data_IF_724449891850
#
_entry.id   IF_724449891850
#
_cell.length_a   1.000
_cell.length_b   1.000
_cell.length_c   1.000
_cell.angle_alpha   90.00
_cell.angle_beta   90.00
_cell.angle_gamma   90.00
#
_symmetry.space_group_name_H-M   'P 1'
#
loop_
_entity.id
_entity.type
_entity.pdbx_description
1 polymer ?
#
# COMPACT_ATOMS: atom_id res chain seq x y z
N UNK A 1 56.08 -43.68 -19.95
CA UNK A 1 56.74 -43.61 -19.48
C UNK A 1 56.79 -42.14 -18.67
N UNK A 2 56.28 -43.06 -17.22
CA UNK A 2 57.48 -42.32 -16.08
C UNK A 2 57.20 -41.24 -15.47
N UNK A 3 57.13 -40.51 -14.72
CA UNK A 3 56.27 -41.21 -13.49
C UNK A 3 56.61 -40.47 -11.47
N UNK A 4 55.82 -40.66 -10.99
CA UNK A 4 55.87 -40.69 -9.13
C UNK A 4 55.34 -39.40 -8.80
N UNK A 5 54.04 -39.72 -8.04
CA UNK A 5 54.34 -39.97 -6.83
C UNK A 5 55.31 -39.20 -5.82
N UNK A 6 55.36 -38.72 -3.82
CA UNK A 6 54.14 -39.20 -3.34
C UNK A 6 53.49 -37.84 -2.01
N UNK A 7 52.78 -38.00 -1.19
CA UNK A 7 51.69 -39.05 -0.59
C UNK A 7 51.75 -39.13 0.59
N UNK A 8 50.49 -38.70 1.17
CA UNK A 8 50.65 -39.18 2.88
C UNK A 8 50.51 -37.95 3.70
N UNK A 9 49.29 -37.17 4.48
CA UNK A 9 48.31 -38.17 5.82
C UNK A 9 48.46 -38.01 7.04
N UNK A 10 47.92 -37.83 7.80
CA UNK A 10 47.20 -38.18 9.49
C UNK A 10 47.99 -36.81 10.35
N UNK A 11 47.71 -36.67 11.35
CA UNK A 11 46.41 -36.92 12.13
C UNK A 11 46.01 -35.95 13.10
N UNK A 12 44.93 -36.24 14.13
CA UNK A 12 44.23 -35.31 15.54
C UNK A 12 43.99 -34.21 15.76
N UNK A 13 42.89 -34.06 15.49
CA UNK A 13 42.06 -33.58 17.09
C UNK A 13 42.17 -33.69 18.19
N UNK A 14 41.90 -33.01 19.35
CA UNK A 14 40.21 -32.64 19.43
C UNK A 14 39.87 -31.76 20.74
N UNK A 15 38.60 -31.63 20.47
CA UNK A 15 37.96 -31.09 21.95
C UNK A 15 37.28 -29.54 21.59
N UNK A 16 36.25 -28.86 21.77
CA UNK A 16 35.62 -28.98 22.91
C UNK A 16 33.73 -28.23 23.06
N UNK A 17 33.03 -28.85 22.52
CA UNK A 17 32.11 -28.82 23.43
C UNK A 17 31.00 -27.38 23.25
N UNK A 18 29.97 -27.63 22.57
CA UNK A 18 28.49 -26.95 23.47
C UNK A 18 27.58 -27.75 22.73
N UNK A 19 26.50 -28.79 23.65
CA UNK A 19 25.54 -29.37 23.61
C UNK A 19 24.38 -28.54 24.36
N UNK A 20 23.19 -28.13 23.21
CA UNK A 20 21.88 -28.24 23.82
C UNK A 20 20.91 -29.38 23.19
N UNK A 21 20.10 -30.30 23.77
CA UNK A 21 19.29 -31.00 23.44
C UNK A 21 17.70 -30.61 22.71
N UNK A 22 17.80 -31.40 21.88
CA UNK A 22 15.90 -31.76 21.20
C UNK A 22 15.63 -32.90 22.03
N UNK A 23 13.94 -32.78 22.81
CA UNK A 23 13.09 -33.78 23.06
C UNK A 23 11.85 -33.43 23.02
N UNK A 24 10.85 -34.49 22.82
CA UNK A 24 10.04 -34.51 22.08
C UNK A 24 8.61 -34.86 22.85
N UNK A 25 7.60 -34.34 22.07
CA UNK A 25 6.12 -35.10 22.65
C UNK A 25 5.18 -34.74 23.73
N UNK A 26 4.03 -34.13 23.94
CA UNK A 26 2.77 -34.91 23.50
C UNK A 26 1.62 -34.43 22.85
N UNK A 27 0.70 -35.43 22.58
CA UNK A 27 -0.93 -34.80 22.14
C UNK A 27 -1.12 -34.94 23.35
N UNK A 28 -2.83 -34.62 23.26
CA UNK A 28 -4.27 -35.04 23.68
C UNK A 28 -5.08 -34.06 24.30
N UNK A 29 -6.22 -33.76 23.77
CA UNK A 29 -7.47 -33.74 24.12
C UNK A 29 -7.48 -32.41 25.41
N UNK A 30 -8.76 -32.11 25.54
CA UNK A 30 -9.58 -31.53 26.82
C UNK A 30 -10.76 -30.14 26.62
N UNK A 31 -11.78 -30.59 26.48
CA UNK A 31 -12.82 -29.68 26.22
C UNK A 31 -13.06 -29.30 27.79
N UNK A 32 -13.32 -28.05 27.91
CA UNK A 32 -14.24 -27.08 28.90
C UNK A 32 -14.98 -25.82 28.64
N UNK A 33 -16.14 -25.77 28.99
CA UNK A 33 -17.17 -24.45 28.22
C UNK A 33 -16.85 -23.40 29.75
N UNK A 34 -17.44 -22.63 29.75
CA UNK A 34 -17.04 -21.57 30.75
C UNK A 34 -17.27 -19.93 30.25
N UNK A 35 -18.36 -19.61 30.44
CA UNK A 35 -18.73 -17.98 30.35
C UNK A 35 -18.13 -17.07 31.61
N UNK A 36 -17.37 -16.43 31.19
CA UNK A 36 -17.17 -14.73 32.42
C UNK A 36 -16.87 -13.84 32.01
N UNK A 37 -17.92 -12.80 32.25
CA UNK A 37 -17.36 -11.64 31.69
C UNK A 37 -16.66 -10.42 33.06
N UNK A 38 -15.53 -10.41 32.55
CA UNK A 38 -14.88 -9.03 33.64
C UNK A 38 -14.51 -8.18 33.10
N UNK A 39 -14.58 -6.80 32.48
CA UNK A 39 -14.08 -5.55 31.85
C UNK A 39 -13.09 -5.33 33.55
N UNK A 40 -11.80 -5.17 32.84
CA UNK A 40 -10.47 -4.63 33.61
C UNK A 40 -10.78 -3.19 33.03
N UNK A 41 -11.17 -2.18 34.38
CA UNK A 41 -10.62 -0.94 33.97
C UNK A 41 -9.21 -0.49 33.84
N UNK A 42 -9.41 0.59 33.44
CA UNK A 42 -7.58 1.66 33.10
C UNK A 42 -6.86 0.93 31.71
N UNK A 43 -7.27 0.94 30.62
CA UNK A 43 -6.65 0.81 29.62
C UNK A 43 -7.01 2.57 28.78
N UNK A 44 -5.49 3.24 29.01
CA UNK A 44 -5.70 4.06 28.27
C UNK A 44 -5.87 4.04 26.85
N UNK A 45 -6.96 5.04 26.53
CA UNK A 45 -6.62 4.75 24.87
C UNK A 45 -5.68 5.38 24.01
N UNK A 46 -5.46 4.36 22.87
CA UNK A 46 -4.53 4.98 22.00
C UNK A 46 -4.13 6.02 21.60
N UNK A 47 -3.05 6.88 21.94
CA UNK A 47 -2.76 7.75 20.97
C UNK A 47 -3.08 7.41 19.67
N UNK A 48 -3.49 8.11 18.85
CA UNK A 48 -3.96 7.67 17.56
C UNK A 48 -3.00 8.93 16.87
N UNK A 49 -1.44 7.76 16.64
CA UNK A 49 -0.56 8.40 15.91
C UNK A 49 -0.76 7.70 14.40
N UNK A 50 -1.49 8.33 13.41
CA UNK A 50 -1.72 7.31 12.21
C UNK A 50 -1.01 8.80 11.87
N UNK A 51 -0.84 8.98 10.39
CA UNK A 51 -0.62 9.73 9.22
C UNK A 51 -2.12 10.73 9.46
N UNK A 52 -1.78 12.23 9.32
CA UNK A 52 -3.22 12.85 9.54
C UNK A 52 -3.23 13.24 7.73
N UNK A 53 -4.68 12.29 7.60
CA UNK A 53 -5.39 12.82 6.34
C UNK A 53 -6.39 14.02 5.89
N UNK A 54 -6.08 14.23 5.20
CA UNK A 54 -6.11 15.61 4.74
C UNK A 54 -7.59 15.63 4.01
N UNK A 55 -8.91 16.49 4.20
CA UNK A 55 -9.41 16.61 3.24
C UNK A 55 -9.54 17.92 2.54
N UNK A 56 -9.15 17.83 1.37
CA UNK A 56 -9.69 18.85 0.18
C UNK A 56 -11.07 18.96 -0.43
N UNK A 57 -11.31 20.24 -0.27
CA UNK A 57 -12.73 21.10 -0.50
C UNK A 57 -12.23 22.41 -1.31
N UNK A 58 -13.25 22.56 -1.81
CA UNK A 58 -13.37 23.90 -2.64
C UNK A 58 -14.89 24.20 -2.40
N UNK A 59 -15.01 26.33 -2.61
CA UNK A 59 -16.29 26.15 -1.71
C UNK A 59 -17.81 26.28 -2.75
N UNK A 60 -17.35 26.02 -4.25
CA UNK A 60 -18.36 25.62 -5.11
C UNK A 60 -18.14 24.52 -5.93
N UNK A 61 -17.25 23.71 -5.16
CA UNK A 61 -17.34 21.89 -5.58
C UNK A 61 -18.74 21.16 -5.30
N UNK A 62 -19.24 20.48 -6.71
CA UNK A 62 -20.25 19.82 -6.71
C UNK A 62 -20.02 18.03 -6.63
N UNK A 63 -18.52 17.46 -6.64
CA UNK A 63 -18.24 16.22 -6.53
C UNK A 63 -19.28 15.74 -5.71
N UNK A 64 -19.65 14.42 -6.28
CA UNK A 64 -20.16 13.49 -5.37
C UNK A 64 -19.66 12.79 -4.24
N UNK A 65 -18.37 13.07 -4.28
CA UNK A 65 -17.24 12.36 -3.27
C UNK A 65 -16.22 13.70 -2.66
N UNK A 66 -15.58 12.96 -1.38
CA UNK A 66 -14.78 13.98 -0.83
C UNK A 66 -13.02 13.68 -1.13
N UNK A 67 -12.53 14.08 -1.37
CA UNK A 67 -10.89 14.10 -1.66
C UNK A 67 -10.24 14.01 -0.42
N UNK A 68 -9.58 12.57 -0.12
CA UNK A 68 -8.85 12.71 1.17
C UNK A 68 -7.34 12.36 0.58
N UNK A 69 -5.86 13.01 0.90
CA UNK A 69 -4.83 12.87 0.78
C UNK A 69 -4.17 12.43 2.09
N UNK A 70 -2.97 11.79 2.09
CA UNK A 70 -2.56 10.73 3.29
C UNK A 70 -1.15 11.45 3.62
N UNK A 71 -0.89 12.57 3.21
CA UNK A 71 0.35 13.34 3.02
C UNK A 71 0.35 14.58 3.75
N UNK A 72 1.17 15.63 4.27
CA UNK A 72 1.27 16.97 4.49
C UNK A 72 1.47 17.31 2.97
N UNK A 73 2.84 17.02 2.63
CA UNK A 73 3.36 17.14 1.58
C UNK A 73 2.40 17.11 0.29
N UNK A 74 1.26 16.42 -0.01
CA UNK A 74 0.48 15.92 -1.04
C UNK A 74 -0.64 17.10 -0.87
N UNK A 75 -1.05 17.60 0.27
CA UNK A 75 -1.90 18.52 0.12
C UNK A 75 -1.11 19.76 0.06
N UNK A 76 0.06 20.02 0.64
CA UNK A 76 0.49 21.54 -0.26
C UNK A 76 0.28 21.40 -1.02
N UNK A 77 0.74 20.63 -1.87
CA UNK A 77 1.19 20.34 -3.75
C UNK A 77 -0.16 20.48 -4.43
N UNK A 78 -1.26 19.96 -3.84
CA UNK A 78 -2.20 20.99 -4.00
C UNK A 78 -3.02 21.89 -4.03
N UNK A 79 -2.52 22.54 -3.04
CA UNK A 79 -2.88 24.04 -2.85
C UNK A 79 -2.36 24.63 -3.10
N UNK A 80 -0.98 24.54 -3.09
CA UNK A 80 -0.14 25.38 -4.37
C UNK A 80 -0.40 25.37 -6.05
N UNK A 81 -1.02 24.70 -6.38
CA UNK A 81 -1.24 24.49 -7.62
C UNK A 81 -2.88 25.20 -8.26
N UNK A 82 -3.44 25.50 -6.74
CA UNK A 82 -4.81 26.07 -7.44
C UNK A 82 -6.16 25.78 -8.02
N UNK A 83 -6.16 24.41 -7.81
CA UNK A 83 -7.25 23.76 -8.83
C UNK A 83 -8.66 24.50 -8.69
N UNK A 84 -9.88 24.21 -9.62
CA UNK A 84 -11.09 24.80 -9.08
C UNK A 84 -11.94 24.30 -8.89
N UNK A 85 -11.70 23.08 -8.49
CA UNK A 85 -12.70 21.96 -8.14
C UNK A 85 -11.57 20.61 -7.70
N UNK A 86 -12.24 19.81 -6.86
CA UNK A 86 -11.58 18.85 -6.34
C UNK A 86 -11.80 17.29 -7.48
N UNK A 87 -12.42 17.74 -8.68
CA UNK A 87 -12.73 16.65 -9.98
C UNK A 87 -11.15 17.49 -10.75
N UNK A 88 -10.63 18.42 -10.72
CA UNK A 88 -9.56 19.06 -10.84
C UNK A 88 -8.29 18.35 -10.36
N UNK A 89 -8.39 18.70 -8.80
CA UNK A 89 -6.99 18.31 -8.15
C UNK A 89 -6.94 16.60 -8.21
N UNK A 90 -8.24 15.79 -8.58
CA UNK A 90 -8.44 14.13 -8.76
C UNK A 90 -7.30 13.52 -9.86
N UNK A 91 -7.59 14.55 -10.85
CA UNK A 91 -7.22 14.73 -12.39
C UNK A 91 -5.61 14.60 -12.41
N UNK A 92 -5.32 15.68 -11.60
CA UNK A 92 -3.84 16.16 -11.83
C UNK A 92 -2.59 15.25 -10.38
N UNK A 93 -3.66 14.94 -9.43
CA UNK A 93 -3.25 13.50 -8.00
C UNK A 93 -2.52 12.13 -9.41
N UNK A 94 -4.12 12.02 -10.35
CA UNK A 94 -3.43 10.69 -10.99
C UNK A 94 -2.95 10.60 -11.98
N UNK A 95 -2.76 11.69 -12.30
CA UNK A 95 -1.45 12.63 -13.80
C UNK A 95 0.01 11.85 -13.25
N UNK A 96 0.49 12.39 -12.15
CA UNK A 96 1.46 12.11 -11.59
C UNK A 96 1.99 10.95 -10.55
N UNK A 97 0.68 9.81 -10.23
CA UNK A 97 0.86 8.93 -9.83
C UNK A 97 1.01 8.79 -7.91
N UNK A 98 0.63 10.50 -7.70
CA UNK A 98 0.35 10.64 -5.84
C UNK A 98 -0.93 9.90 -5.40
N UNK A 99 -1.01 8.81 -4.00
CA UNK A 99 -1.89 8.62 -3.78
C UNK A 99 -2.67 9.74 -2.83
N UNK A 100 -4.33 9.11 -3.24
CA UNK A 100 -5.58 9.94 -2.83
C UNK A 100 -6.23 8.52 -2.70
N UNK A 101 -7.57 9.25 -1.55
CA UNK A 101 -9.03 8.23 -1.80
C UNK A 101 -10.12 9.70 -2.09
N UNK A 102 -11.04 8.94 -2.67
CA UNK A 102 -11.98 9.60 -3.37
C UNK A 102 -13.37 9.09 -2.73
N UNK A 103 -13.52 9.77 -0.88
CA UNK A 103 -14.40 9.09 -0.29
C UNK A 103 -16.15 9.42 -0.23
N UNK A 104 -16.80 8.87 -0.14
CA UNK A 104 -18.37 8.98 -0.21
C UNK A 104 -18.59 8.77 1.24
N UNK A 105 -19.55 9.66 2.32
CA UNK A 105 -19.77 9.28 3.16
C UNK A 105 -21.24 8.01 3.12
N UNK A 106 -21.31 7.40 4.69
CA UNK A 106 -22.24 6.70 4.79
C UNK A 106 -23.77 7.81 5.24
N UNK A 107 -24.24 7.97 4.12
CA UNK A 107 -26.00 8.27 4.32
C UNK A 107 -26.59 7.25 5.02
N UNK A 108 -26.10 6.11 4.75
CA UNK A 108 -26.88 5.14 5.27
C UNK A 108 -26.97 5.15 6.97
N UNK A 109 -27.67 5.64 7.73
CA UNK A 109 -27.86 5.47 8.97
C UNK A 109 -29.15 4.20 9.31
N UNK A 110 -29.54 4.11 8.47
CA UNK A 110 -30.64 3.04 8.48
C UNK A 110 -30.46 1.36 7.65
N UNK A 111 -29.84 2.06 6.94
CA UNK A 111 -29.40 0.67 6.11
C UNK A 111 -28.97 -0.51 6.59
N UNK A 112 -28.71 -1.63 6.47
CA UNK A 112 -27.73 -2.81 7.03
C UNK A 112 -26.89 -2.44 6.30
N UNK A 113 -25.47 -2.74 6.89
CA UNK A 113 -24.22 -2.58 6.83
C UNK A 113 -24.02 -3.44 4.91
N UNK A 114 -23.28 -2.98 4.37
CA UNK A 114 -22.50 -4.08 3.00
C UNK A 114 -22.82 -5.39 3.16
N UNK A 115 -22.99 -6.07 1.95
CA UNK A 115 -23.39 -7.40 2.26
C UNK A 115 -21.74 -8.15 2.36
N UNK A 116 -21.57 -8.84 3.66
CA UNK A 116 -20.67 -10.01 3.87
C UNK A 116 -20.41 -11.01 2.21
N UNK A 117 -20.80 -11.13 1.17
CA UNK A 117 -20.74 -11.95 0.40
C UNK A 117 -20.24 -11.30 -0.71
N UNK A 118 -19.18 -12.21 -0.76
CA UNK A 118 -17.96 -11.65 -2.01
C UNK A 118 -18.78 -11.16 -3.45
N UNK A 119 -18.12 -10.54 -4.31
CA UNK A 119 -18.74 -10.64 -5.83
C UNK A 119 -18.61 -12.13 -6.55
N UNK A 120 -19.20 -11.82 -7.42
CA UNK A 120 -19.23 -13.19 -7.98
C UNK A 120 -17.68 -13.29 -8.69
N UNK A 121 -17.09 -12.58 -8.53
CA UNK A 121 -15.67 -12.67 -9.37
C UNK A 121 -14.59 -12.62 -8.98
N UNK A 122 -14.97 -12.96 -7.81
CA UNK A 122 -14.18 -13.14 -6.17
C UNK A 122 -13.83 -14.84 -6.23
N UNK A 123 -13.21 -15.09 -5.24
CA UNK A 123 -12.97 -16.29 -4.53
C UNK A 123 -13.75 -16.02 -3.34
N UNK A 124 -13.97 -16.75 -2.21
CA UNK A 124 -14.43 -16.67 -0.80
C UNK A 124 -13.62 -15.81 -0.05
N UNK A 125 -13.75 -14.79 0.47
CA UNK A 125 -13.37 -14.29 1.57
C UNK A 125 -12.40 -12.72 0.45
N UNK A 126 -13.21 -12.75 -0.65
CA UNK A 126 -12.42 -11.68 -1.94
C UNK A 126 -11.39 -12.55 -2.37
N UNK A 127 -10.38 -13.40 -2.26
CA UNK A 127 -9.50 -13.78 -2.71
C UNK A 127 -9.39 -13.63 -4.19
N UNK A 128 -8.03 -13.53 -5.05
CA UNK A 128 -7.53 -14.28 -6.27
C UNK A 128 -7.39 -15.46 -5.96
N UNK A 129 -7.18 -15.85 -7.30
CA UNK A 129 -6.65 -17.36 -7.33
C UNK A 129 -5.05 -16.73 -8.25
N UNK A 130 -3.85 -17.92 -7.48
CA UNK A 130 -2.71 -17.16 -7.27
C UNK A 130 -1.94 -18.54 -8.47
N UNK A 131 -1.20 -17.93 -9.26
CA UNK A 131 -0.67 -18.87 -10.34
C UNK A 131 1.02 -20.04 -9.35
N UNK A 132 0.53 -21.04 -9.68
CA UNK A 132 1.35 -22.21 -8.61
C UNK A 132 2.52 -22.51 -10.07
N UNK A 133 3.92 -23.28 -9.58
CA UNK A 133 4.56 -23.62 -10.21
C UNK A 133 5.76 -24.94 -9.66
N UNK A 134 7.29 -25.21 -10.03
CA UNK A 134 8.04 -25.64 -9.79
C UNK A 134 8.96 -24.72 -9.38
N UNK A 135 9.92 -24.78 -8.71
CA UNK A 135 11.02 -23.63 -8.71
C UNK A 135 12.04 -23.60 -10.09
N UNK A 136 12.29 -25.20 -10.42
CA UNK A 136 13.27 -24.96 -11.44
C UNK A 136 12.24 -25.09 -12.56
N UNK A 137 11.43 -24.66 -13.10
CA UNK A 137 10.47 -24.52 -14.13
C UNK A 137 11.14 -22.98 -14.61
N UNK A 138 11.48 -22.95 -15.63
CA UNK A 138 11.94 -21.79 -16.53
C UNK A 138 11.17 -20.28 -16.62
N UNK A 139 11.41 -19.54 -16.19
CA UNK A 139 10.50 -17.81 -16.26
C UNK A 139 10.21 -18.08 -17.87
N UNK A 140 9.08 -18.07 -18.79
CA UNK A 140 8.91 -17.39 -20.72
C UNK A 140 8.15 -16.22 -20.42
N UNK A 141 8.38 -15.59 -22.04
CA UNK A 141 7.80 -14.99 -22.35
C UNK A 141 6.35 -14.75 -21.85
N UNK A 142 5.73 -16.31 -22.65
CA UNK A 142 4.31 -17.09 -22.31
C UNK A 142 3.36 -16.53 -20.50
N UNK A 143 4.60 -16.56 -20.00
CA UNK A 143 4.36 -16.47 -17.97
C UNK A 143 4.58 -15.11 -17.85
N UNK A 144 5.18 -14.09 -18.71
CA UNK A 144 4.43 -12.15 -18.39
C UNK A 144 3.51 -12.01 -19.16
N UNK A 145 3.08 -12.46 -20.83
CA UNK A 145 1.67 -12.17 -21.22
C UNK A 145 0.51 -13.09 -20.17
N UNK A 146 0.73 -14.24 -19.79
CA UNK A 146 -0.33 -14.72 -18.83
C UNK A 146 -0.87 -13.98 -17.55
N UNK A 147 0.53 -13.49 -16.65
CA UNK A 147 1.03 -11.73 -15.99
C UNK A 147 -0.39 -10.66 -16.42
N UNK A 148 -0.27 -10.26 -17.77
CA UNK A 148 -0.55 -9.00 -17.57
C UNK A 148 -2.20 -9.64 -18.09
N UNK A 149 -2.37 -10.29 -18.81
CA UNK A 149 -4.09 -11.08 -18.64
C UNK A 149 -4.46 -11.22 -17.35
N UNK A 150 -3.61 -11.48 -16.76
CA UNK A 150 -4.43 -11.27 -14.81
C UNK A 150 -4.91 -10.26 -14.41
N UNK A 151 -3.65 -9.44 -14.64
CA UNK A 151 -3.91 -7.96 -14.62
C UNK A 151 -4.91 -6.98 -15.29
N UNK A 152 -5.25 -7.37 -16.00
CA UNK A 152 -6.77 -6.90 -17.05
C UNK A 152 -7.64 -7.77 -16.66
N UNK A 153 -7.59 -8.85 -16.22
CA UNK A 153 -8.79 -9.44 -15.57
C UNK A 153 -9.36 -8.89 -14.06
N UNK A 154 -8.51 -8.25 -13.55
CA UNK A 154 -8.65 -7.88 -11.61
C UNK A 154 -9.08 -6.48 -11.93
N UNK A 155 -8.16 -5.54 -13.42
CA UNK A 155 -8.14 -4.46 -13.12
C UNK A 155 -9.75 -3.59 -13.98
N UNK A 156 -10.35 -4.71 -14.93
CA UNK A 156 -11.41 -4.10 -15.31
C UNK A 156 -12.83 -4.23 -14.34
N UNK A 157 -12.07 -4.93 -13.18
CA UNK A 157 -13.54 -4.96 -12.26
C UNK A 157 -13.72 -3.83 -11.42
N UNK A 158 -14.86 -3.56 -11.01
CA UNK A 158 -15.28 -2.32 -10.65
C UNK A 158 -14.36 -1.46 -9.43
N UNK A 159 -13.93 -2.47 -8.38
CA UNK A 159 -12.43 -1.99 -7.48
C UNK A 159 -11.25 -1.94 -8.58
N UNK A 160 -11.04 -1.68 -9.64
CA UNK A 160 -9.61 -2.08 -9.98
C UNK A 160 -9.30 -0.80 -9.96
N UNK A 161 -10.09 0.74 -10.26
CA UNK A 161 -9.84 2.33 -10.17
C UNK A 161 -8.79 2.21 -8.71
N UNK A 162 -9.15 1.24 -7.71
CA UNK A 162 -7.94 1.81 -6.45
C UNK A 162 -6.84 1.56 -6.59
N UNK A 163 -6.40 0.90 -7.35
CA UNK A 163 -5.06 0.25 -7.87
C UNK A 163 -4.61 2.01 -8.68
N UNK A 164 -5.22 2.03 -9.56
CA UNK A 164 -4.87 4.16 -9.56
C UNK A 164 -4.89 5.16 -8.30
N UNK A 165 -5.40 4.52 -7.90
CA UNK A 165 -5.71 6.10 -6.31
C UNK A 165 -4.82 5.77 -5.65
N UNK A 166 -4.06 4.23 -4.97
CA UNK A 166 -2.93 3.73 -4.65
C UNK A 166 -1.94 4.54 -4.73
N UNK A 167 -1.35 5.58 -5.87
CA UNK A 167 -0.12 6.07 -6.69
C UNK A 167 0.71 5.10 -6.54
N UNK A 168 2.58 5.73 -7.13
CA UNK A 168 3.59 4.68 -7.16
C UNK A 168 3.04 3.36 -8.28
N UNK A 169 3.43 2.44 -8.06
CA UNK A 169 4.13 1.40 -8.50
C UNK A 169 2.58 0.75 -9.00
N UNK A 170 1.33 0.67 -7.64
CA UNK A 170 -0.02 -0.18 -8.36
C UNK A 170 -0.49 0.84 -9.30
N UNK A 171 -0.38 2.38 -9.33
CA UNK A 171 -1.11 3.21 -10.76
C UNK A 171 -0.30 3.55 -11.53
N UNK A 172 0.84 2.45 -11.64
CA UNK A 172 1.42 2.23 -13.27
C UNK A 172 1.32 1.26 -13.74
N UNK A 173 0.83 0.45 -13.03
CA UNK A 173 0.49 -1.18 -13.50
C UNK A 173 -0.53 -0.99 -14.03
N UNK A 174 -1.53 -0.10 -12.89
CA UNK A 174 -3.02 0.52 -13.51
C UNK A 174 -3.00 0.63 -14.66
N UNK A 175 -2.28 1.73 -14.75
CA UNK A 175 -2.74 2.79 -15.93
C UNK A 175 -2.34 2.06 -17.28
N UNK A 176 -1.41 1.01 -17.05
CA UNK A 176 -1.41 0.17 -18.49
C UNK A 176 -2.62 0.17 -19.48
N UNK A 177 -3.85 -0.72 -18.13
CA UNK A 177 -5.25 -1.47 -18.54
C UNK A 177 -6.25 -0.83 -18.66
N UNK A 178 -6.34 0.28 -17.95
CA UNK A 178 -7.59 1.00 -17.45
C UNK A 178 -7.25 2.54 -17.56
N UNK A 179 -8.50 3.47 -18.27
CA UNK A 179 -8.41 4.64 -18.42
C UNK A 179 -8.21 5.44 -16.91
N UNK A 180 -7.12 6.36 -16.32
CA UNK A 180 -7.73 7.52 -15.61
C UNK A 180 -8.77 7.99 -15.25
N UNK A 181 -9.40 8.49 -16.16
CA UNK A 181 -10.77 9.32 -15.81
C UNK A 181 -11.42 7.96 -14.99
N UNK A 182 -11.30 7.01 -14.57
CA UNK A 182 -12.17 5.85 -13.76
C UNK A 182 -11.77 5.92 -12.28
N UNK A 183 -11.13 6.92 -11.95
CA UNK A 183 -11.32 7.62 -10.50
C UNK A 183 -11.96 8.80 -10.53
N UNK A 184 -12.30 9.47 -11.32
CA UNK A 184 -13.26 10.74 -11.18
C UNK A 184 -14.55 10.57 -11.27
N UNK A 185 -14.91 9.55 -11.28
CA UNK A 185 -16.26 8.89 -10.99
C UNK A 185 -16.65 8.85 -9.53
N UNK A 186 -15.70 8.92 -8.76
CA UNK A 186 -15.60 8.23 -7.25
C UNK A 186 -16.33 7.01 -7.03
N UNK A 187 -16.72 6.51 -5.90
CA UNK A 187 -17.28 5.61 -5.26
C UNK A 187 -17.73 4.45 -6.36
N UNK A 188 -17.11 3.17 -6.77
CA UNK A 188 -18.11 2.32 -7.49
C UNK A 188 -18.99 1.35 -6.56
N UNK A 189 -19.74 1.53 -7.41
CA UNK A 189 -21.03 -0.14 -6.71
C UNK A 189 -20.87 -0.98 -5.24
N UNK A 190 -19.41 -1.41 -6.10
CA UNK A 190 -18.90 -2.60 -5.21
C UNK A 190 -18.31 -2.25 -3.75
N UNK A 191 -18.14 -0.65 -3.67
CA UNK A 191 -17.91 -0.28 -2.71
C UNK A 191 -18.71 0.11 -1.90
N UNK A 192 -20.16 0.52 -2.18
CA UNK A 192 -21.34 0.57 -1.52
C UNK A 192 -21.87 -0.64 -0.93
N UNK A 193 -21.96 -1.86 -1.90
CA UNK A 193 -22.88 -2.75 -2.19
C UNK A 193 -22.02 -4.60 -1.28
N UNK A 194 -20.89 -4.23 -1.64
CA UNK A 194 -20.17 -5.75 -0.98
C UNK A 194 -19.01 -5.33 -0.21
N UNK A 195 -18.52 -4.54 0.44
CA UNK A 195 -18.22 -4.13 1.96
C UNK A 195 -16.96 -4.47 2.15
N UNK A 196 -16.03 -4.49 1.44
CA UNK A 196 -14.39 -4.78 1.39
C UNK A 196 -13.99 -3.51 2.08
N UNK A 197 -14.47 -2.08 2.63
CA UNK A 197 -14.02 -0.91 2.06
C UNK A 197 -13.10 -0.24 3.10
N UNK A 198 -12.46 0.67 3.08
CA UNK A 198 -11.23 1.30 4.06
C UNK A 198 -12.50 2.25 4.64
N UNK A 199 -13.21 1.55 5.45
CA UNK A 199 -14.29 2.40 6.78
C UNK A 199 -13.11 2.90 7.67
N UNK A 200 -12.95 4.59 7.58
CA UNK A 200 -12.14 4.89 8.64
C UNK A 200 -13.47 6.05 8.91
N UNK A 201 -13.23 6.39 10.91
CA UNK A 201 -13.98 6.93 11.37
C UNK A 201 -13.72 8.34 11.61
N UNK A 202 -14.53 9.12 11.16
CA UNK A 202 -13.72 10.72 11.00
C UNK A 202 -14.24 11.30 12.25
N UNK A 203 -13.45 12.16 12.99
CA UNK A 203 -13.86 12.46 14.59
C UNK A 203 -13.11 13.87 14.46
N UNK A 204 -13.51 14.72 14.08
CA UNK A 204 -13.49 16.35 13.82
C UNK A 204 -14.82 16.76 14.46
N UNK A 205 -14.97 18.59 14.84
CA UNK A 205 -15.58 19.07 15.11
C UNK A 205 -17.10 19.64 13.99
N UNK A 206 -16.89 19.43 12.72
CA UNK A 206 -17.38 19.76 11.87
C UNK A 206 -18.23 17.89 11.07
N UNK A 207 -17.25 17.27 11.53
CA UNK A 207 -17.49 15.54 10.68
C UNK A 207 -17.61 14.68 11.55
N UNK A 208 -18.53 13.82 11.92
CA UNK A 208 -18.40 12.93 12.49
C UNK A 208 -19.34 12.12 11.54
N UNK A 209 -18.69 10.50 11.17
CA UNK A 209 -19.20 9.22 10.19
C UNK A 209 -17.94 8.44 9.89
N UNK A 210 -18.69 7.35 9.36
CA UNK A 210 -17.96 6.12 8.17
C UNK A 210 -17.92 6.85 7.21
N UNK A 211 -16.46 6.38 6.46
CA UNK A 211 -16.23 7.00 4.86
C UNK A 211 -16.06 5.94 4.21
N UNK A 212 -16.63 5.57 3.01
CA UNK A 212 -16.35 4.52 1.92
C UNK A 212 -15.59 5.12 0.50
N UNK A 213 -14.88 3.80 0.19
CA UNK A 213 -14.30 4.21 -0.99
C UNK A 213 -13.94 2.35 -1.43
N UNK A 214 -13.10 2.56 -2.73
CA UNK A 214 -13.10 1.04 -3.06
C UNK A 214 -11.55 0.80 -2.58
N UNK A 215 -11.30 -0.47 -1.88
CA UNK A 215 -10.01 -0.94 -1.58
C UNK A 215 -9.22 -1.73 -2.46
N UNK A 216 -8.31 -1.31 -2.75
CA UNK A 216 -7.07 -2.62 -3.33
C UNK A 216 -6.81 -3.96 -2.19
N UNK A 217 -7.53 -5.25 -2.74
CA UNK A 217 -7.08 -6.16 -1.19
C UNK A 217 -5.63 -6.47 -1.64
N UNK A 218 -5.11 -7.30 -0.77
CA UNK A 218 -3.98 -7.89 -1.07
C UNK A 218 -3.45 -8.93 -1.68
N UNK A 219 -4.77 -8.96 -2.10
CA UNK A 219 -4.88 -10.60 -3.12
C UNK A 219 -4.74 -9.77 -4.70
N UNK A 220 -5.28 -8.75 -4.64
CA UNK A 220 -5.33 -8.16 -5.93
C UNK A 220 -3.28 -7.50 -6.13
N UNK A 221 -3.25 -6.78 -5.04
CA UNK A 221 -1.99 -6.09 -4.58
C UNK A 221 -1.23 -7.39 -5.19
N UNK A 222 -0.78 -8.74 -5.09
CA UNK A 222 0.21 -9.85 -5.39
C UNK A 222 -0.20 -10.12 -6.88
N UNK A 223 -1.61 -10.12 -7.66
CA UNK A 223 -1.80 -10.38 -8.95
C UNK A 223 -1.18 -9.22 -9.69
N UNK A 224 -1.42 -7.82 -9.20
CA UNK A 224 -0.46 -6.39 -9.44
C UNK A 224 0.91 -6.63 -9.59
N UNK A 225 1.53 -6.98 -8.55
CA UNK A 225 2.93 -7.34 -8.08
C UNK A 225 3.38 -8.67 -9.53
N UNK A 226 2.40 -9.50 -9.75
CA UNK A 226 2.82 -10.89 -10.18
C UNK A 226 3.46 -11.91 -9.67
N UNK A 227 2.72 -11.80 -8.82
CA UNK A 227 3.33 -12.99 -7.32
C UNK A 227 3.05 -14.43 -8.16
N UNK A 228 3.87 -15.13 -8.07
CA UNK A 228 4.20 -16.77 -8.58
C UNK A 228 4.51 -17.17 -7.03
N UNK A 229 4.05 -18.06 -6.78
CA UNK A 229 4.17 -19.69 -6.12
C UNK A 229 5.19 -20.50 -6.54
N UNK A 230 6.47 -20.81 -6.12
CA UNK A 230 7.21 -21.87 -6.65
C UNK A 230 7.27 -22.12 -5.47
N UNK A 231 6.70 -24.29 -6.14
CA UNK A 231 7.01 -25.30 -4.75
C UNK A 231 8.77 -25.61 -5.27
N UNK A 232 9.37 -25.56 -4.29
CA UNK A 232 10.47 -26.29 -4.23
C UNK A 232 11.54 -26.83 -3.49
N UNK A 233 12.14 -28.27 -3.53
CA UNK A 233 12.59 -29.04 -2.73
C UNK A 233 14.34 -29.13 -2.55
N UNK A 234 14.54 -28.95 -1.18
CA UNK A 234 15.74 -28.83 -0.54
C UNK A 234 16.01 -29.79 -0.11
N UNK A 235 17.13 -31.08 0.04
CA UNK A 235 17.77 -32.21 0.78
C UNK A 235 17.59 -31.96 2.09
N UNK A 236 17.87 -30.38 2.63
CA UNK A 236 18.04 -29.73 3.82
C UNK A 236 17.28 -29.71 4.65
N UNK A 237 16.24 -29.46 3.45
CA UNK A 237 14.58 -28.43 4.76
C UNK A 237 13.73 -29.26 4.19
N UNK A 238 13.41 -30.17 3.55
CA UNK A 238 12.33 -30.57 2.49
C UNK A 238 11.85 -29.69 1.94
N UNK A 239 10.44 -29.76 1.52
CA UNK A 239 9.69 -28.74 0.53
C UNK A 239 9.86 -28.15 1.11
N UNK A 240 9.16 -27.09 0.29
CA UNK A 240 8.78 -25.33 0.54
C UNK A 240 8.85 -24.60 -0.39
N UNK A 241 8.19 -23.84 -0.19
CA UNK A 241 7.11 -22.44 -0.83
C UNK A 241 7.71 -21.30 -1.46
N UNK A 242 8.18 -20.51 -2.35
CA UNK A 242 9.24 -19.42 -2.50
C UNK A 242 8.33 -18.87 -3.42
N UNK A 243 7.97 -17.47 -2.55
CA UNK A 243 7.44 -15.96 -3.63
C UNK A 243 7.94 -15.97 -4.75
N UNK A 244 8.23 -15.47 -6.17
CA UNK A 244 8.63 -14.79 -6.78
C UNK A 244 7.79 -13.85 -7.25
N UNK A 245 8.48 -12.74 -7.85
CA UNK A 245 7.35 -11.83 -8.20
C UNK A 245 8.21 -10.89 -9.74
N UNK A 246 7.47 -10.37 -10.44
CA UNK A 246 7.66 -9.47 -11.66
C UNK A 246 7.61 -8.01 -11.31
N UNK A 247 6.82 -7.44 -9.85
CA UNK A 247 7.34 -6.14 -9.28
C UNK A 247 7.68 -6.45 -7.99
N UNK A 248 8.25 -5.60 -7.18
CA UNK A 248 8.09 -5.94 -5.70
C UNK A 248 7.19 -5.72 -5.05
N UNK A 249 6.95 -6.44 -4.27
CA UNK A 249 5.65 -6.34 -3.38
C UNK A 249 5.15 -5.06 -2.83
N UNK A 250 3.90 -4.88 -2.21
CA UNK A 250 3.88 -3.47 -1.40
C UNK A 250 4.23 -3.47 -0.34
N UNK A 251 4.79 -4.54 0.84
CA UNK A 251 5.51 -4.58 1.43
C UNK A 251 6.92 -4.10 1.28
N UNK A 252 7.23 -3.79 0.74
CA UNK A 252 8.63 -3.34 0.02
C UNK A 252 8.64 -2.05 -0.47
N UNK A 253 7.33 -2.08 -1.63
CA UNK A 253 7.59 -0.90 -2.70
C UNK A 253 7.55 0.48 -1.73
N UNK A 254 6.66 0.60 -0.70
CA UNK A 254 5.76 1.54 0.17
C UNK A 254 6.89 1.79 1.41
N UNK A 255 7.70 0.83 1.34
CA UNK A 255 9.01 1.28 2.43
C UNK A 255 9.83 2.26 2.53
N UNK A 256 9.94 3.43 3.76
CA UNK A 256 10.79 4.36 3.58
C UNK A 256 12.34 4.22 3.00
N UNK A 257 12.46 2.57 2.96
CA UNK A 257 13.82 2.40 2.79
C UNK A 257 13.95 1.74 1.34
N UNK A 258 13.48 2.09 0.39
CA UNK A 258 12.65 1.74 -1.47
C UNK A 258 13.23 3.69 -2.00
N UNK A 259 14.73 3.69 -2.37
CA UNK A 259 14.58 5.17 -2.93
C UNK A 259 14.10 5.34 -4.25
N UNK A 260 12.69 4.59 -4.53
CA UNK A 260 11.95 4.35 -5.69
C UNK A 260 10.58 4.90 -5.01
N UNK A 261 10.51 5.22 -3.49
CA UNK A 261 9.16 5.58 -3.08
C UNK A 261 9.57 7.34 -2.98
N UNK A 262 9.07 8.07 -3.70
CA UNK A 262 9.41 9.46 -3.09
C UNK A 262 7.86 10.09 -3.57
N UNK A 263 6.83 9.18 -2.49
CA UNK A 263 5.60 9.82 -3.00
C UNK A 263 5.24 10.31 -4.36
N UNK A 264 5.58 10.73 -5.20
CA UNK A 264 5.00 10.71 -6.35
C UNK A 264 5.77 9.18 -7.57
N UNK A 265 5.25 9.46 -8.92
CA UNK A 265 5.99 8.93 -9.87
C UNK A 265 7.07 10.04 -10.62
N UNK A 266 7.79 9.46 -10.33
CA UNK A 266 9.23 10.37 -11.14
C UNK A 266 9.81 9.45 -12.35
N UNK A 267 10.39 10.20 -12.79
CA UNK A 267 10.89 9.90 -14.50
C UNK A 267 11.78 9.05 -13.88
N UNK A 268 12.74 8.50 -13.03
CA UNK A 268 13.24 7.45 -12.46
C UNK A 268 12.53 6.23 -12.18
N UNK A 269 11.46 6.13 -11.53
CA UNK A 269 10.37 5.40 -11.59
C UNK A 269 9.63 4.50 -12.96
N UNK A 270 9.36 5.94 -14.20
CA UNK A 270 9.15 5.00 -15.10
C UNK A 270 10.39 4.71 -15.81
N UNK A 271 11.20 5.12 -15.81
CA UNK A 271 12.91 4.27 -16.92
C UNK A 271 12.93 2.96 -15.89
N UNK A 272 12.74 2.84 -14.66
CA UNK A 272 13.17 1.75 -13.67
C UNK A 272 11.98 0.49 -14.70
N UNK A 273 10.66 0.91 -14.50
CA UNK A 273 9.63 0.33 -14.34
C UNK A 273 9.43 -0.70 -16.02
N UNK A 274 10.23 1.04 -16.89
CA UNK A 274 9.95 0.60 -18.57
C UNK A 274 11.28 -0.51 -18.84
N UNK A 275 12.15 -0.66 -18.43
CA UNK A 275 13.34 -1.60 -17.92
C UNK A 275 12.88 -2.99 -17.77
N UNK A 276 12.00 -2.99 -16.48
CA UNK A 276 11.24 -4.40 -15.95
C UNK A 276 10.50 -4.92 -17.07
N UNK A 277 9.66 -4.26 -17.87
CA UNK A 277 8.90 -4.75 -18.78
C UNK A 277 9.63 -5.07 -19.69
N UNK A 278 9.79 -4.38 -20.66
CA UNK A 278 11.42 -4.65 -21.59
C UNK A 278 12.16 -6.10 -21.48
N UNK A 279 12.45 -6.29 -20.23
CA UNK A 279 13.47 -7.22 -19.61
C UNK A 279 12.66 -8.08 -19.70
N UNK A 280 10.93 -8.68 -19.12
CA UNK A 280 10.50 -9.70 -19.28
C UNK A 280 9.50 -9.74 -20.40
N UNK A 281 9.33 -9.09 -21.04
CA UNK A 281 9.13 -9.06 -23.02
C UNK A 281 9.71 -9.98 -23.53
N UNK A 282 11.11 -9.70 -23.48
CA UNK A 282 12.28 -10.20 -24.28
C UNK A 282 12.78 -11.51 -23.21
N UNK A 283 12.03 -11.78 -22.45
CA UNK A 283 12.69 -13.09 -21.76
C UNK A 283 14.53 -13.03 -21.34
N UNK A 284 14.46 -11.70 -20.65
CA UNK A 284 15.78 -11.37 -20.77
C UNK A 284 16.09 -11.10 -19.03
N UNK A 285 14.76 -11.08 -18.25
CA UNK A 285 14.79 -11.04 -16.99
C UNK A 285 13.86 -12.16 -16.06
N UNK A 286 13.39 -13.01 -14.90
CA UNK A 286 12.48 -13.55 -14.63
C UNK A 286 12.13 -12.91 -13.30
N UNK A 287 10.42 -13.16 -12.82
CA UNK A 287 10.65 -13.18 -11.41
C UNK A 287 10.82 -13.31 -10.23
N UNK A 288 11.21 -12.37 -9.36
CA UNK A 288 12.43 -12.31 -8.52
C UNK A 288 12.09 -12.22 -6.52
N UNK A 289 13.03 -13.40 -6.05
CA UNK A 289 12.51 -13.46 -4.77
C UNK A 289 12.93 -12.31 -3.65
N UNK A 290 11.70 -11.95 -2.51
CA UNK A 290 11.60 -10.92 -1.68
C UNK A 290 13.10 -10.30 -1.47
N UNK A 291 13.55 -11.18 -1.33
CA UNK A 291 15.54 -10.74 -0.74
C UNK A 291 15.86 -10.31 -1.82
N UNK A 292 15.81 -10.27 -2.75
CA UNK A 292 16.81 -9.72 -4.57
C UNK A 292 15.99 -8.10 -4.51
N UNK A 293 14.55 -8.18 -4.07
CA UNK A 293 13.61 -7.11 -4.73
C UNK A 293 14.46 -5.87 -3.21
N UNK A 294 14.53 -6.43 -2.10
CA UNK A 294 14.57 -5.70 -1.38
C UNK A 294 16.18 -5.45 -1.23
N UNK A 295 17.07 -6.09 -1.85
CA UNK A 295 18.41 -5.48 -2.34
C UNK A 295 18.43 -4.68 -3.44
N UNK A 296 17.73 -4.88 -4.39
CA UNK A 296 17.54 -3.42 -5.50
C UNK A 296 16.59 -2.36 -5.16
N UNK A 297 15.77 -2.46 -3.91
CA UNK A 297 15.14 -1.28 -3.63
C UNK A 297 16.20 0.02 -3.07
N UNK A 298 16.79 -0.80 -1.77
CA UNK A 298 17.61 -0.44 -0.71
C UNK A 298 18.68 0.36 -0.96
N UNK A 299 19.47 0.55 -2.46
CA UNK A 299 20.61 1.09 -2.86
C UNK A 299 20.66 1.92 -2.98
N UNK A 300 21.51 2.86 -2.09
CA UNK A 300 21.14 4.40 -2.05
C UNK A 300 20.11 5.43 -1.53
N UNK A 301 18.92 4.71 -0.73
CA UNK A 301 17.90 5.45 0.04
C UNK A 301 17.94 6.12 1.27
N UNK A 302 19.08 6.36 1.63
CA UNK A 302 18.97 7.16 2.62
C UNK A 302 18.98 8.68 2.73
N UNK A 303 19.50 9.23 1.42
CA UNK A 303 18.99 10.84 0.87
C UNK A 303 18.12 10.67 0.80
N UNK A 304 17.20 10.20 -0.55
CA UNK A 304 15.97 10.64 -0.59
C UNK A 304 14.85 10.76 0.54
N UNK A 305 14.93 9.48 1.46
CA UNK A 305 14.44 9.25 2.90
C UNK A 305 14.42 10.90 3.66
N UNK A 306 15.52 11.48 3.76
CA UNK A 306 16.19 12.78 4.80
C UNK A 306 15.67 13.59 4.13
N UNK A 307 15.58 13.61 2.86
CA UNK A 307 14.55 15.25 2.05
C UNK A 307 12.74 14.31 2.41
N UNK A 308 12.20 13.55 2.27
CA UNK A 308 11.12 13.64 2.65
C UNK A 308 10.97 13.45 3.88
N UNK A 309 11.45 13.09 4.69
CA UNK A 309 10.93 13.74 6.36
C UNK A 309 11.60 14.86 6.66
N UNK A 310 11.96 15.44 5.67
CA UNK A 310 12.41 17.00 6.40
C UNK A 310 11.22 17.83 5.71
N UNK A 311 10.74 17.47 4.58
CA UNK A 311 9.69 18.31 3.82
C UNK A 311 7.74 17.64 4.25
N UNK A 312 8.18 16.86 4.51
CA UNK A 312 6.79 16.43 5.47
C UNK A 312 6.64 17.08 7.11
N UNK A 313 7.54 17.24 7.61
CA UNK A 313 7.60 18.07 8.27
C UNK A 313 7.38 19.46 8.30
N UNK A 314 7.96 20.49 7.01
CA UNK A 314 7.70 21.72 6.58
C UNK A 314 6.51 21.70 6.04
N UNK A 315 5.91 20.91 5.55
CA UNK A 315 4.64 20.64 4.93
C UNK A 315 3.44 20.87 5.72
N UNK A 316 3.72 20.07 6.82
CA UNK A 316 3.00 19.99 8.36
C UNK A 316 3.21 21.16 8.67
N UNK A 317 4.07 21.78 9.25
CA UNK A 317 4.12 23.32 10.04
C UNK A 317 3.04 24.25 9.34
N UNK A 318 3.10 23.95 7.96
CA UNK A 318 2.72 25.13 6.95
C UNK A 318 0.63 24.63 7.22
N UNK A 319 0.61 23.39 6.97
CA UNK A 319 -0.71 23.67 7.21
C UNK A 319 -1.36 23.95 8.64
N UNK A 320 -0.30 23.63 9.75
CA UNK A 320 -0.94 24.15 10.72
C UNK A 320 -1.17 25.38 11.23
N UNK A 321 -0.20 26.10 10.24
CA UNK A 321 -0.39 28.04 10.30
C UNK A 321 -2.27 27.67 10.17
N UNK A 322 -3.24 27.39 9.22
CA UNK A 322 -4.27 27.63 8.54
C UNK A 322 -5.47 26.66 10.36
N UNK A 323 -4.71 25.94 11.24
CA UNK A 323 -5.46 25.85 11.81
C UNK A 323 -5.81 27.32 13.22
N UNK A 324 -7.65 27.62 13.32
CA UNK A 324 -7.89 28.17 14.13
C UNK A 324 -7.40 28.51 15.65
N UNK A 325 -6.65 29.23 15.76
CA UNK A 325 -6.25 29.80 17.16
C UNK A 325 -7.13 29.29 18.30
N UNK A 326 -7.21 28.23 19.17
CA UNK A 326 -7.95 28.09 20.44
C UNK A 326 -8.24 29.00 21.00
N UNK A 327 -9.72 29.50 21.41
CA UNK A 327 -10.33 30.49 21.63
C UNK A 327 -9.09 31.06 23.37
N UNK A 328 -9.07 30.31 24.03
CA UNK A 328 -8.06 30.51 25.54
C UNK A 328 -6.57 31.60 24.84
N UNK A 329 -6.02 31.73 23.69
CA UNK A 329 -4.92 32.62 23.16
C UNK A 329 -5.47 33.33 22.55
N UNK A 330 -7.00 33.65 22.18
CA UNK A 330 -7.24 35.00 21.58
C UNK A 330 -8.04 36.08 21.95
N UNK A 331 -7.88 36.16 22.97
CA UNK A 331 -7.84 37.30 23.97
C UNK A 331 -6.50 37.76 24.50
N UNK A 332 -5.43 37.35 24.26
CA UNK A 332 -3.99 38.17 24.21
C UNK A 332 -4.02 39.11 22.88
N UNK A 333 -4.64 38.44 21.79
CA UNK A 333 -4.37 38.65 20.64
C UNK A 333 -5.07 39.73 19.64
N UNK A 334 -6.24 40.22 20.28
CA UNK A 334 -7.46 41.20 20.11
C UNK A 334 -7.14 42.91 19.89
N UNK A 335 -5.71 42.97 19.73
CA UNK A 335 -5.03 44.34 19.23
C UNK A 335 -4.14 43.88 18.06
N UNK A 336 -4.17 45.08 17.25
CA UNK A 336 -3.84 44.95 15.76
C UNK A 336 -4.81 44.02 14.79
N UNK A 337 -5.19 44.50 13.62
CA UNK A 337 -5.47 44.04 12.35
C UNK A 337 -6.68 43.38 12.42
N UNK A 338 -7.27 42.93 10.94
CA UNK A 338 -7.62 44.15 10.22
C UNK A 338 -7.84 43.29 8.86
N UNK A 339 -9.13 42.98 8.27
CA UNK A 339 -9.40 41.57 7.47
C UNK A 339 -9.21 41.71 5.90
N UNK A 340 -8.56 40.75 5.41
CA UNK A 340 -8.61 40.39 4.45
C UNK A 340 -9.40 38.92 3.46
N UNK A 341 -9.36 38.48 2.44
CA UNK A 341 -10.79 37.67 1.82
C UNK A 341 -9.60 36.65 1.77
N UNK A 342 -10.50 35.59 2.18
CA UNK A 342 -9.43 33.98 2.34
C UNK A 342 -9.15 33.29 1.53
N UNK A 343 -7.86 31.76 1.63
CA UNK A 343 -7.56 31.31 0.33
C UNK A 343 -8.20 30.23 0.78
N UNK A 344 -8.82 28.93 -0.05
CA UNK A 344 -9.39 27.76 0.21
C UNK A 344 -9.20 27.50 1.30
N UNK A 345 -10.00 26.34 2.12
CA UNK A 345 -9.98 26.03 3.65
C UNK A 345 -9.85 24.90 3.61
N UNK A 346 -8.54 24.61 4.18
CA UNK A 346 -7.89 23.18 4.76
C UNK A 346 -8.17 23.07 5.84
N UNK A 347 -9.54 21.83 5.84
CA UNK A 347 -9.79 21.06 7.06
C UNK A 347 -8.84 19.79 6.96
N UNK A 348 -8.88 20.00 7.97
CA UNK A 348 -8.12 18.82 9.10
C UNK A 348 -9.09 17.51 9.85
N UNK A 349 -8.15 16.23 9.32
CA UNK A 349 -9.62 15.43 9.16
C UNK A 349 -9.21 13.99 10.37
#
# INVERSE_FOLDING_TARGET
MTGCATGRSRDRSPDRNRSRSCQSHKILDGNRTGSCQSHPPGVKSPVVTGPQNTRISYPQDQTPYNLIVFSATDAVWVYRRNHHSVFAAVHRLVEHGIPFATVIRDSRHDEPPPRSTPPFYTLPSHSEAMPFRRDDDPFTTADYERYKEQCRTVLYRPGGRAALMQGGLFWRIAKQYINTVAVTSGPSTDATTYGHCWGFKVKSSKYEGQVFDDLLTNDVAEVLCGVVYCFSRSDKTGPCTIKKSYFPPPNLWYKTRNRLNTGYWSQENENWFQGLCTGYANGTLAPLPVKEWRKRLRAGARRERVIHESMEKLCLKFIKSFEPVPAQQAEEAQVVAGGEQGPPEIDLV
#
